data_IF_051498407585
#
_entry.id   IF_051498407585
#
_cell.length_a   1.000
_cell.length_b   1.000
_cell.length_c   1.000
_cell.angle_alpha   90.00
_cell.angle_beta   90.00
_cell.angle_gamma   90.00
#
_symmetry.space_group_name_H-M   'P 1'
#
loop_
_entity.id
_entity.type
_entity.pdbx_description
1 polymer ?
#
# COMPACT_ATOMS: atom_id res chain seq x y z
N UNK A 1 21.84 8.56 -49.85
CA UNK A 1 21.13 7.27 -49.32
C UNK A 1 21.78 6.71 -47.52
N UNK A 2 22.96 7.16 -47.76
CA UNK A 2 23.55 6.88 -46.39
C UNK A 2 23.39 7.14 -45.18
N UNK A 3 22.66 8.80 -45.50
CA UNK A 3 22.28 9.94 -44.01
C UNK A 3 21.34 9.17 -43.22
N UNK A 4 20.13 8.13 -43.93
CA UNK A 4 18.82 7.87 -43.81
C UNK A 4 18.86 6.59 -42.74
N UNK A 5 19.44 6.00 -42.29
CA UNK A 5 19.93 4.59 -41.92
C UNK A 5 20.66 5.19 -40.19
N UNK A 6 21.35 6.13 -40.28
CA UNK A 6 22.02 6.56 -39.09
C UNK A 6 20.82 7.03 -38.21
N UNK A 7 19.34 7.60 -38.35
CA UNK A 7 18.19 8.19 -37.77
C UNK A 7 17.57 6.97 -36.98
N UNK A 8 17.42 5.82 -38.35
CA UNK A 8 16.41 4.57 -37.54
C UNK A 8 17.30 4.12 -36.64
N UNK A 9 18.49 4.00 -36.31
CA UNK A 9 19.32 3.13 -35.35
C UNK A 9 19.25 4.16 -34.01
N UNK A 10 19.10 5.14 -33.93
CA UNK A 10 18.95 5.87 -32.29
C UNK A 10 17.90 5.53 -31.59
N UNK A 11 16.86 4.98 -32.02
CA UNK A 11 15.25 4.64 -31.30
C UNK A 11 15.41 3.43 -30.80
N UNK A 12 15.88 2.45 -31.14
CA UNK A 12 15.90 0.99 -30.97
C UNK A 12 16.58 0.85 -29.23
N UNK A 13 17.57 2.06 -28.53
CA UNK A 13 18.15 1.79 -27.87
C UNK A 13 17.69 1.88 -26.48
N UNK A 14 15.79 2.39 -25.79
CA UNK A 14 15.82 2.77 -24.90
C UNK A 14 14.88 2.31 -24.66
N UNK A 15 14.73 1.16 -24.88
CA UNK A 15 13.85 0.00 -23.60
C UNK A 15 14.96 -0.72 -22.86
N UNK A 16 15.48 -0.21 -21.82
CA UNK A 16 15.88 -0.34 -20.42
C UNK A 16 14.35 -0.72 -20.30
N UNK A 17 14.01 -1.89 -20.14
CA UNK A 17 12.86 -2.60 -19.10
C UNK A 17 13.58 -2.42 -17.91
N UNK A 18 12.48 -1.40 -17.51
CA UNK A 18 12.76 -0.70 -15.99
C UNK A 18 12.16 -2.54 -15.06
N UNK A 19 13.38 -2.80 -14.60
CA UNK A 19 13.32 -4.32 -13.69
C UNK A 19 12.24 -2.87 -12.87
N UNK A 20 10.86 -2.81 -12.66
CA UNK A 20 10.02 -2.34 -11.39
C UNK A 20 10.08 -3.80 -10.66
N UNK A 21 10.36 -3.61 -9.56
CA UNK A 21 9.85 -4.82 -8.30
C UNK A 21 8.50 -4.47 -8.19
N UNK A 22 7.79 -5.62 -7.98
CA UNK A 22 5.97 -5.85 -7.73
C UNK A 22 5.78 -4.75 -6.65
N UNK A 23 5.09 -4.11 -7.08
CA UNK A 23 4.39 -2.91 -5.84
C UNK A 23 4.12 -3.16 -4.95
N UNK A 24 4.45 -3.14 -3.45
CA UNK A 24 4.60 -3.39 -2.30
C UNK A 24 3.20 -3.12 -1.83
N UNK A 25 2.37 -4.10 -0.93
CA UNK A 25 1.35 -4.22 -0.38
C UNK A 25 1.32 -3.92 0.59
N UNK A 26 0.38 -2.41 0.48
CA UNK A 26 0.20 -1.90 2.15
C UNK A 26 -1.05 -1.89 2.87
N UNK A 27 -1.23 -2.56 3.60
CA UNK A 27 -2.65 -2.79 4.57
C UNK A 27 -2.48 -1.46 5.85
N UNK A 28 -3.92 -1.23 5.98
CA UNK A 28 -4.14 -0.49 7.20
C UNK A 28 -5.41 -0.73 7.39
N UNK A 29 -5.31 -0.64 9.03
CA UNK A 29 -6.69 -1.63 9.70
C UNK A 29 -7.44 0.10 10.45
N UNK A 30 -8.44 0.20 10.44
CA UNK A 30 -8.78 1.09 10.92
C UNK A 30 -9.99 0.77 12.03
N UNK A 31 -10.02 1.93 13.37
CA UNK A 31 -11.30 1.31 13.94
C UNK A 31 -12.52 1.96 14.04
N UNK A 32 -12.77 2.84 13.06
CA UNK A 32 -13.70 4.24 12.60
C UNK A 32 -13.67 4.24 11.01
N UNK A 33 -14.82 4.65 10.35
CA UNK A 33 -14.29 5.14 9.06
C UNK A 33 -14.09 6.26 8.61
N UNK A 34 -12.95 6.21 7.37
CA UNK A 34 -12.59 7.42 7.14
C UNK A 34 -13.59 9.09 7.10
N UNK A 35 -14.91 8.53 7.31
CA UNK A 35 -15.83 9.94 7.25
C UNK A 35 -15.66 10.39 8.56
N UNK A 36 -14.97 9.31 9.40
CA UNK A 36 -15.39 10.48 10.73
C UNK A 36 -14.68 12.08 10.78
N UNK A 37 -13.72 12.48 9.79
CA UNK A 37 -13.45 13.61 10.12
C UNK A 37 -12.51 14.07 11.10
N UNK A 38 -11.62 12.78 11.73
CA UNK A 38 -10.89 13.09 12.54
C UNK A 38 -9.96 11.84 12.68
N UNK A 39 -9.50 11.23 13.67
CA UNK A 39 -8.61 10.17 13.80
C UNK A 39 -8.73 9.22 12.40
N UNK A 40 -9.25 8.76 12.26
CA UNK A 40 -9.63 7.88 10.68
C UNK A 40 -9.37 8.06 9.75
N UNK A 41 -9.96 10.06 9.29
CA UNK A 41 -9.67 10.57 8.22
C UNK A 41 -8.28 10.70 7.88
N UNK A 42 -7.65 11.00 9.49
CA UNK A 42 -6.59 11.71 9.22
C UNK A 42 -5.56 10.32 8.90
N UNK A 43 -5.57 9.43 9.46
CA UNK A 43 -4.68 7.84 8.84
C UNK A 43 -5.20 7.95 7.26
N UNK A 44 -6.02 8.04 7.18
CA UNK A 44 -6.52 7.79 5.52
C UNK A 44 -5.76 8.93 4.58
N UNK A 45 -6.41 10.33 5.11
CA UNK A 45 -5.11 11.31 4.47
C UNK A 45 -3.74 10.93 4.44
N UNK A 46 -3.25 10.30 5.10
CA UNK A 46 -1.80 9.83 5.32
C UNK A 46 -1.63 8.69 4.05
N UNK A 47 -2.82 7.84 3.69
CA UNK A 47 -2.71 6.50 3.19
C UNK A 47 -2.55 7.23 1.43
N UNK A 48 -3.45 7.88 1.43
CA UNK A 48 -3.48 8.34 0.03
C UNK A 48 -2.35 8.84 -0.26
N UNK A 49 -2.00 10.04 0.93
CA UNK A 49 -0.61 10.61 0.72
C UNK A 49 0.82 9.84 0.59
N UNK A 50 0.70 8.51 0.91
CA UNK A 50 1.92 8.08 0.58
C UNK A 50 1.79 7.26 -0.65
N UNK A 51 0.28 7.02 -1.38
CA UNK A 51 -0.12 6.68 -2.71
C UNK A 51 0.71 7.51 -3.40
N UNK A 52 -0.34 8.74 -3.00
CA UNK A 52 0.69 10.15 -4.17
C UNK A 52 2.07 9.97 -4.19
N UNK A 53 2.72 10.12 -3.22
CA UNK A 53 4.23 10.16 -3.54
C UNK A 53 5.07 9.23 -3.44
N UNK A 54 4.41 7.79 -3.62
CA UNK A 54 4.98 6.75 -3.87
C UNK A 54 4.78 5.77 -5.25
N UNK A 55 3.53 6.54 -5.77
CA UNK A 55 2.85 5.93 -7.22
C UNK A 55 2.69 4.32 -7.39
N UNK A 56 3.65 4.22 -8.63
CA UNK A 56 3.48 2.60 -8.63
C UNK A 56 4.20 1.75 -8.14
N UNK A 57 5.16 1.98 -7.38
CA UNK A 57 5.91 1.04 -6.13
C UNK A 57 4.97 0.71 -5.37
N UNK A 58 3.80 1.44 -4.82
CA UNK A 58 2.98 0.59 -3.53
C UNK A 58 1.34 0.60 -4.08
N UNK A 59 1.11 -0.17 -3.53
CA UNK A 59 -1.02 -0.30 -3.77
C UNK A 59 -1.39 -0.14 -1.81
N UNK A 60 -2.62 0.21 -1.39
CA UNK A 60 -3.13 0.04 -0.45
C UNK A 60 -3.98 -0.60 -0.22
N UNK A 61 -4.30 -1.09 0.64
CA UNK A 61 -5.85 -2.07 1.13
C UNK A 61 -6.18 -1.14 2.48
N UNK A 62 -7.76 -1.33 3.09
CA UNK A 62 -7.53 -0.83 4.24
C UNK A 62 -9.10 -1.91 4.44
N UNK A 63 -8.89 -1.99 6.02
CA UNK A 63 -10.27 -2.40 6.05
C UNK A 63 -10.95 -1.32 7.58
N UNK A 64 -12.24 -0.28 7.36
CA UNK A 64 -12.56 0.30 8.04
C UNK A 64 -13.64 -0.57 9.38
N UNK A 65 -13.78 0.22 10.41
CA UNK A 65 -15.08 -0.24 11.55
C UNK A 65 -14.51 -1.74 12.45
N UNK A 66 -13.32 -2.01 12.55
CA UNK A 66 -12.64 -3.23 13.07
C UNK A 66 -12.66 -2.57 14.40
N UNK A 67 -13.36 -3.48 15.07
CA UNK A 67 -13.45 -3.52 17.02
C UNK A 67 -11.88 -4.15 17.48
N UNK A 68 -12.15 -2.78 18.86
CA UNK A 68 -10.85 -3.69 19.65
C UNK A 68 -11.19 -4.70 20.72
N UNK A 69 -11.47 -5.85 19.84
CA UNK A 69 -11.14 -6.95 20.30
C UNK A 69 -10.59 -8.43 19.71
N UNK A 70 -11.20 -9.24 19.77
CA UNK A 70 -10.39 -10.77 19.06
C UNK A 70 -11.20 -10.38 17.54
N UNK A 71 -12.16 -9.54 17.17
CA UNK A 71 -12.25 -9.52 15.65
C UNK A 71 -11.18 -8.58 15.07
N UNK A 72 -10.46 -7.96 15.90
CA UNK A 72 -8.85 -7.22 14.78
C UNK A 72 -7.94 -8.07 14.69
N UNK A 73 -7.57 -9.53 14.97
CA UNK A 73 -7.01 -10.36 14.77
C UNK A 73 -7.22 -11.06 13.49
N UNK A 74 -8.46 -11.35 13.44
CA UNK A 74 -8.90 -11.75 11.89
C UNK A 74 -9.09 -10.83 11.05
N UNK A 75 -8.84 -9.50 11.27
CA UNK A 75 -8.92 -8.61 9.82
C UNK A 75 -7.45 -8.24 9.83
N UNK A 76 -6.50 -8.11 10.82
CA UNK A 76 -4.53 -8.49 10.47
C UNK A 76 -4.46 -9.26 10.10
N UNK A 77 -5.14 -10.94 10.47
CA UNK A 77 -4.67 -12.02 9.39
C UNK A 77 -5.04 -12.05 8.07
N UNK A 78 -6.08 -11.35 7.84
CA UNK A 78 -6.63 -11.51 6.50
C UNK A 78 -5.81 -10.64 5.46
N UNK A 79 -5.41 -9.52 6.37
CA UNK A 79 -4.04 -8.63 5.61
C UNK A 79 -2.90 -9.37 5.36
N UNK A 80 -2.15 -9.89 6.10
CA UNK A 80 -1.45 -11.00 6.37
C UNK A 80 -1.18 -12.17 5.35
N UNK A 81 -2.78 -13.06 5.17
CA UNK A 81 -2.97 -14.17 4.96
C UNK A 81 -2.69 -13.83 3.13
N UNK A 82 -3.51 -12.51 2.71
CA UNK A 82 -3.55 -11.92 1.37
C UNK A 82 -1.98 -11.34 0.66
N UNK A 83 -1.22 -11.60 1.53
CA UNK A 83 0.52 -11.23 0.79
C UNK A 83 0.72 -9.74 0.82
N UNK A 84 0.28 -8.79 2.26
CA UNK A 84 0.76 -7.61 2.46
C UNK A 84 2.10 -8.00 2.96
N UNK A 85 2.86 -6.78 2.64
CA UNK A 85 4.71 -6.70 2.71
C UNK A 85 4.39 -5.90 4.04
N UNK A 86 3.36 -5.08 4.18
CA UNK A 86 3.34 -3.85 5.91
C UNK A 86 2.33 -3.64 6.05
N UNK A 87 1.55 -3.52 7.24
CA UNK A 87 0.40 -3.08 7.89
C UNK A 87 0.28 -2.55 9.10
N UNK A 88 -0.42 -1.41 8.36
CA UNK A 88 -0.55 -0.40 9.92
C UNK A 88 -1.86 -0.52 10.63
N UNK A 89 -2.31 -0.94 12.06
CA UNK A 89 -2.58 -0.76 12.70
C UNK A 89 -2.72 0.25 14.02
N UNK A 90 -4.06 1.30 13.17
CA UNK A 90 -4.25 2.62 13.67
C UNK A 90 -4.98 3.06 15.01
N UNK A 91 -4.90 1.87 16.03
CA UNK A 91 -5.75 1.98 16.99
C UNK A 91 -4.57 1.18 18.40
N UNK A 92 -4.28 2.12 19.41
CA UNK A 92 -3.65 2.23 20.72
C UNK A 92 -3.86 0.60 21.25
N UNK A 93 -5.40 0.11 21.37
CA UNK A 93 -5.55 -1.28 22.05
C UNK A 93 -6.01 -2.29 20.64
N UNK A 94 -5.35 -2.02 19.67
CA UNK A 94 -4.91 -3.44 18.25
C UNK A 94 -3.20 -3.77 18.67
N UNK A 95 -2.94 -3.08 20.38
CA UNK A 95 -0.89 -3.78 20.09
C UNK A 95 -0.82 -5.22 20.25
N UNK A 96 -2.06 -5.59 21.23
CA UNK A 96 -2.19 -7.24 21.47
C UNK A 96 -2.30 -8.04 20.46
N UNK A 97 -3.23 -7.63 19.45
CA UNK A 97 -3.64 -8.19 18.70
C UNK A 97 -2.80 -8.22 17.26
N UNK A 98 -1.83 -7.32 17.06
CA UNK A 98 -0.81 -6.81 16.25
C UNK A 98 -0.17 -7.98 16.72
N UNK A 99 0.71 -8.14 17.97
CA UNK A 99 1.87 -8.82 18.46
C UNK A 99 1.24 -10.10 17.90
N UNK A 100 0.16 -10.50 18.48
CA UNK A 100 -0.43 -11.78 17.83
C UNK A 100 0.24 -12.77 16.79
N UNK A 101 -0.45 -11.71 15.62
CA UNK A 101 -0.22 -11.79 13.91
C UNK A 101 1.52 -11.49 13.67
N UNK A 102 1.77 -10.83 14.30
CA UNK A 102 3.35 -11.07 13.66
C UNK A 102 3.98 -12.04 13.79
#
# INVERSE_FOLDING_TARGET
MIRLIILITTILGLSIGSANADPKKIGFIYIGPPGDHGWTYMHDQGRQYMESQLGDAVTSTYIENVPENADAVRAIRKLAASGHDLIFTTSFNYMDQTLEVA
#
